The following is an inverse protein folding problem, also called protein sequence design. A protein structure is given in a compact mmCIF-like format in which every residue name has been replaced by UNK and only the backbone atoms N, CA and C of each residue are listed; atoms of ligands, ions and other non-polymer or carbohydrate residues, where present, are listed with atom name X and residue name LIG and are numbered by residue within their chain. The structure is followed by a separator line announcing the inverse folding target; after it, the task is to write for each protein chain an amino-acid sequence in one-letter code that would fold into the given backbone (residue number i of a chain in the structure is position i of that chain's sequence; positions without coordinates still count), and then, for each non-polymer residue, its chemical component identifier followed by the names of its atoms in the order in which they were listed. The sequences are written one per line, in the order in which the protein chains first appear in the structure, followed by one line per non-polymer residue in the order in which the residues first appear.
data_IF_494007693409
#
_entry.id   IF_494007693409
#
_cell.length_a   1.000
_cell.length_b   1.000
_cell.length_c   1.000
_cell.angle_alpha   90.00
_cell.angle_beta   90.00
_cell.angle_gamma   90.00
#
_symmetry.space_group_name_H-M   'P 1'
#
loop_
_entity.id
_entity.type
_entity.pdbx_description
1 polymer ?
#
# COMPACT_ATOMS: atom_id res chain seq x y z
N UNK A 1 5.39 -16.88 17.42
CA UNK A 1 4.59 -16.31 18.57
C UNK A 1 2.90 -16.24 18.42
N UNK A 2 2.63 -15.32 17.44
CA UNK A 2 1.17 -15.53 17.65
C UNK A 2 0.60 -17.03 17.07
N UNK A 3 1.32 -17.55 16.12
CA UNK A 3 0.36 -19.27 15.89
C UNK A 3 0.37 -20.29 16.86
N UNK A 4 1.49 -19.78 18.06
CA UNK A 4 2.08 -20.35 19.08
C UNK A 4 0.50 -20.09 20.21
N UNK A 5 0.65 -19.00 20.75
CA UNK A 5 -0.70 -18.24 21.36
C UNK A 5 -2.13 -18.60 20.63
N UNK A 6 -2.25 -18.71 19.30
CA UNK A 6 -3.53 -18.97 19.08
C UNK A 6 -3.46 -20.54 19.04
N UNK A 7 -2.85 -21.72 19.64
CA UNK A 7 -2.62 -22.53 19.61
C UNK A 7 -3.16 -23.30 21.33
N UNK A 8 -2.76 -22.10 21.82
CA UNK A 8 -2.61 -22.96 23.28
C UNK A 8 -3.74 -22.39 23.78
N UNK A 9 -4.83 -21.11 22.86
CA UNK A 9 -5.83 -20.45 23.37
C UNK A 9 -7.27 -21.81 22.82
N UNK A 10 -6.87 -22.17 21.52
CA UNK A 10 -7.49 -23.11 20.84
C UNK A 10 -8.17 -24.39 21.67
N UNK A 11 -6.83 -25.18 22.51
CA UNK A 11 -6.88 -26.32 23.16
C UNK A 11 -7.64 -25.97 24.13
N UNK A 12 -7.38 -24.54 25.02
CA UNK A 12 -8.35 -24.22 26.63
C UNK A 12 -9.65 -24.33 26.42
N UNK A 13 -9.95 -24.02 24.86
CA UNK A 13 -11.14 -23.10 25.05
C UNK A 13 -11.90 -24.57 24.38
N UNK A 14 -11.63 -25.33 24.14
CA UNK A 14 -12.02 -26.80 23.38
C UNK A 14 -13.25 -26.61 21.88
N UNK A 15 -12.47 -26.14 21.17
CA UNK A 15 -12.90 -25.63 20.09
C UNK A 15 -13.06 -26.56 19.01
N UNK A 16 -13.80 -27.24 18.91
CA UNK A 16 -14.11 -28.76 17.88
C UNK A 16 -12.91 -28.49 16.71
N UNK A 17 -12.44 -29.31 16.56
CA UNK A 17 -11.65 -30.07 15.69
C UNK A 17 -12.43 -30.06 14.40
N UNK A 18 -12.02 -29.10 13.77
CA UNK A 18 -12.94 -28.69 12.39
C UNK A 18 -12.32 -30.00 11.56
N UNK A 19 -13.19 -30.99 11.62
CA UNK A 19 -13.13 -31.88 10.23
C UNK A 19 -12.71 -31.27 9.10
N UNK A 20 -11.91 -32.48 8.25
CA UNK A 20 -10.98 -31.95 7.09
C UNK A 20 -12.29 -32.03 5.94
N UNK A 21 -13.09 -30.56 5.87
CA UNK A 21 -14.18 -30.95 4.63
C UNK A 21 -14.33 -31.42 3.49
N UNK A 22 -12.85 -32.10 3.55
CA UNK A 22 -13.02 -32.70 2.00
C UNK A 22 -12.31 -32.15 1.06
N UNK A 23 -11.65 -32.48 -0.13
CA UNK A 23 -10.93 -32.43 -0.84
C UNK A 23 -12.28 -31.56 -2.04
N UNK A 24 -13.47 -31.32 -1.81
CA UNK A 24 -14.48 -30.96 -2.45
C UNK A 24 -14.64 -29.64 -1.96
N UNK A 25 -14.60 -29.35 -1.02
CA UNK A 25 -14.98 -28.09 -0.11
C UNK A 25 -14.02 -27.48 -0.30
N UNK A 26 -12.61 -27.89 -0.88
CA UNK A 26 -11.21 -27.71 -0.77
C UNK A 26 -11.73 -26.66 -2.17
N UNK A 27 -11.88 -27.36 -2.99
CA UNK A 27 -11.97 -27.41 -4.22
C UNK A 27 -13.15 -25.84 -4.88
N UNK A 28 -13.97 -25.92 -4.00
CA UNK A 28 -14.83 -25.04 -4.43
C UNK A 28 -14.55 -23.66 -3.73
N UNK A 29 -13.98 -23.87 -2.63
CA UNK A 29 -13.40 -22.34 -2.17
C UNK A 29 -12.57 -21.74 -3.40
N UNK A 30 -11.42 -22.99 -3.43
CA UNK A 30 -10.42 -22.38 -4.35
C UNK A 30 -11.46 -22.24 -5.91
N UNK A 31 -12.13 -22.47 -6.24
CA UNK A 31 -13.06 -22.01 -7.51
C UNK A 31 -13.81 -20.72 -7.11
N UNK A 32 -13.94 -20.55 -6.26
CA UNK A 32 -14.48 -19.30 -5.79
C UNK A 32 -13.86 -18.04 -5.54
N UNK A 33 -12.31 -18.28 -5.36
CA UNK A 33 -11.01 -17.17 -5.04
C UNK A 33 -10.65 -17.21 -6.22
N UNK A 34 -10.46 -17.89 -7.90
CA UNK A 34 -10.35 -17.44 -8.84
C UNK A 34 -10.93 -16.60 -9.04
N UNK A 35 -11.79 -16.00 -9.54
CA UNK A 35 -12.69 -14.61 -9.89
C UNK A 35 -11.62 -13.29 -8.86
N UNK A 36 -11.51 -13.40 -7.74
CA UNK A 36 -11.01 -12.68 -7.02
C UNK A 36 -9.22 -12.46 -7.60
N UNK A 37 -8.76 -13.42 -8.10
CA UNK A 37 -7.13 -13.28 -8.68
C UNK A 37 -7.40 -12.66 -9.73
N UNK A 38 -8.60 -12.93 -11.02
CA UNK A 38 -8.26 -12.45 -11.73
C UNK A 38 -8.23 -10.86 -12.00
N UNK A 39 -8.56 -10.25 -10.89
CA UNK A 39 -8.07 -8.53 -10.71
C UNK A 39 -6.87 -8.66 -10.71
N UNK A 40 -6.23 -8.85 -10.51
CA UNK A 40 -4.42 -9.23 -10.40
C UNK A 40 -3.76 -9.02 -12.12
N UNK A 41 -4.56 -10.45 -12.54
CA UNK A 41 -4.59 -10.54 -14.31
C UNK A 41 -5.10 -9.28 -15.20
N UNK A 42 -6.42 -8.75 -14.31
CA UNK A 42 -6.60 -7.68 -14.93
C UNK A 42 -5.48 -6.41 -15.12
N UNK A 43 -4.86 -5.82 -13.70
CA UNK A 43 -4.20 -5.01 -14.01
C UNK A 43 -2.83 -5.35 -14.82
N UNK A 44 -2.45 -6.58 -14.43
CA UNK A 44 -0.77 -6.63 -14.64
C UNK A 44 -1.00 -6.87 -16.48
N UNK A 45 -2.03 -7.52 -16.77
CA UNK A 45 -2.48 -7.70 -18.49
C UNK A 45 -3.00 -6.33 -19.06
N UNK A 46 -3.54 -5.23 -18.27
CA UNK A 46 -3.81 -4.11 -19.01
C UNK A 46 -2.52 -3.09 -19.14
N UNK A 47 -1.64 -3.25 -18.28
CA UNK A 47 -0.40 -1.99 -18.39
C UNK A 47 0.29 -3.15 -19.28
N UNK A 48 0.80 -4.77 -19.55
CA UNK A 48 1.84 -5.19 -20.18
C UNK A 48 1.16 -5.08 -21.88
N UNK A 49 0.10 -5.41 -21.79
CA UNK A 49 -0.34 -5.31 -23.12
C UNK A 49 -0.48 -3.91 -23.70
N UNK A 50 0.10 -2.60 -23.02
CA UNK A 50 0.14 -1.55 -23.72
C UNK A 50 -0.93 -0.74 -24.03
N UNK A 51 -2.59 -1.34 -23.96
CA UNK A 51 -3.42 -1.11 -24.08
C UNK A 51 -4.15 0.30 -23.26
N UNK A 52 -3.62 0.20 -21.84
CA UNK A 52 -4.08 0.92 -20.81
C UNK A 52 -2.99 1.30 -20.01
N UNK A 53 -2.96 2.49 -19.36
CA UNK A 53 -2.20 3.11 -18.36
C UNK A 53 -2.46 2.83 -17.17
N UNK A 54 -1.61 2.50 -15.97
CA UNK A 54 -1.71 1.99 -14.90
C UNK A 54 -3.31 2.59 -14.26
N UNK A 55 -3.34 3.79 -14.37
CA UNK A 55 -4.72 4.45 -13.65
C UNK A 55 -6.22 3.86 -14.50
N UNK A 56 -5.88 3.88 -15.74
CA UNK A 56 -7.14 3.06 -16.40
C UNK A 56 -7.24 1.85 -15.80
N UNK A 57 -6.28 1.10 -15.86
CA UNK A 57 -6.11 -0.96 -15.81
C UNK A 57 -6.94 -0.59 -13.80
N UNK A 58 -6.33 0.31 -13.34
CA UNK A 58 -7.40 0.00 -11.72
C UNK A 58 -8.46 0.79 -11.62
N UNK A 59 -8.77 1.76 -12.43
CA UNK A 59 -10.08 1.97 -12.20
C UNK A 59 -11.17 0.86 -13.00
N UNK A 60 -10.78 -0.13 -13.99
CA UNK A 60 -11.15 -1.42 -14.44
C UNK A 60 -11.23 -1.88 -13.60
N UNK A 61 -10.22 -2.43 -12.84
CA UNK A 61 -10.00 -3.97 -12.08
C UNK A 61 -10.80 -3.50 -10.90
N UNK A 62 -11.12 -2.16 -10.25
CA UNK A 62 -12.13 -1.29 -9.42
C UNK A 62 -13.46 -1.95 -9.85
N UNK A 63 -13.92 -1.38 -11.06
CA UNK A 63 -15.27 -1.69 -11.53
C UNK A 63 -15.50 -3.36 -11.06
N UNK A 64 -14.74 -4.19 -11.90
CA UNK A 64 -14.98 -5.33 -12.10
C UNK A 64 -14.95 -6.17 -10.89
N UNK A 65 -14.34 -5.79 -9.73
CA UNK A 65 -14.16 -6.05 -8.07
C UNK A 65 -15.67 -5.56 -7.36
N UNK A 66 -16.40 -4.14 -7.99
CA UNK A 66 -17.85 -3.94 -7.80
C UNK A 66 -18.49 -5.29 -8.20
N UNK A 67 -18.53 -5.12 -9.74
CA UNK A 67 -19.37 -6.00 -9.98
C UNK A 67 -19.32 -7.37 -9.81
N UNK A 68 -18.26 -8.08 -9.44
CA UNK A 68 -17.97 -9.14 -8.60
C UNK A 68 -18.61 -9.16 -7.52
N UNK A 69 -18.85 -8.43 -6.31
CA UNK A 69 -19.17 -8.30 -5.16
C UNK A 69 -20.36 -8.00 -4.90
N UNK A 70 -21.13 -7.66 -6.04
CA UNK A 70 -22.20 -7.00 -6.41
C UNK A 70 -23.02 -8.37 -6.81
N UNK A 71 -23.08 -9.06 -7.78
CA UNK A 71 -23.74 -10.43 -9.14
C UNK A 71 -23.00 -11.39 -8.07
N UNK A 72 -21.63 -11.54 -8.18
CA UNK A 72 -21.42 -13.55 -7.65
C UNK A 72 -21.56 -13.16 -5.98
N UNK A 73 -21.20 -12.91 -5.10
CA UNK A 73 -20.66 -12.80 -3.70
C UNK A 73 -22.69 -12.46 -3.19
N UNK A 74 -23.14 -11.29 -3.94
CA UNK A 74 -23.95 -10.64 -3.22
C UNK A 74 -24.17 -10.22 -1.81
N UNK A 75 -22.82 -9.91 -1.49
CA UNK A 75 -22.72 -9.64 0.12
C UNK A 75 -22.57 -8.10 0.02
N UNK A 76 -22.45 -7.28 -1.19
CA UNK A 76 -22.08 -5.92 -0.53
C UNK A 76 -23.90 -5.40 -0.33
N UNK A 77 -23.58 -4.92 1.00
CA UNK A 77 -24.89 -3.60 1.69
C UNK A 77 -24.75 -2.45 1.07
N UNK A 78 -25.36 -0.95 0.78
CA UNK A 78 -24.48 -0.18 0.75
C UNK A 78 -23.93 0.59 1.90
N UNK A 79 -23.99 0.34 2.57
CA UNK A 79 -23.38 0.62 4.25
C UNK A 79 -22.08 0.19 3.98
N UNK A 80 -21.63 -1.04 3.78
CA UNK A 80 -20.50 -2.10 3.80
C UNK A 80 -19.19 -1.08 2.53
N UNK A 81 -20.29 -0.71 1.25
CA UNK A 81 -19.75 0.01 0.50
C UNK A 81 -19.31 1.30 0.49
N UNK A 82 -20.07 2.30 1.48
CA UNK A 82 -19.79 3.23 1.88
C UNK A 82 -18.57 3.49 3.19
N UNK A 83 -18.62 2.25 3.62
CA UNK A 83 -17.80 2.10 4.94
C UNK A 83 -16.51 1.77 4.89
N UNK A 84 -16.16 1.15 3.29
CA UNK A 84 -15.35 0.36 3.06
C UNK A 84 -14.67 1.81 1.58
N UNK A 85 -15.34 2.61 1.26
CA UNK A 85 -15.01 3.97 0.68
C UNK A 85 -14.59 4.81 1.82
N UNK A 86 -14.87 5.25 2.51
CA UNK A 86 -15.12 6.29 3.82
C UNK A 86 -13.39 5.45 4.76
N UNK A 87 -12.88 4.42 4.72
CA UNK A 87 -11.88 3.92 5.41
C UNK A 87 -10.61 4.58 4.13
N UNK A 88 -10.83 3.82 3.14
CA UNK A 88 -9.90 3.95 2.10
C UNK A 88 -9.70 5.52 1.74
N UNK A 89 -10.75 6.25 1.72
CA UNK A 89 -10.56 8.19 1.51
C UNK A 89 -9.83 8.59 2.63
N UNK A 90 -10.16 8.12 4.11
CA UNK A 90 -9.40 8.10 5.17
C UNK A 90 -7.62 8.14 5.21
N UNK A 91 -7.68 7.30 4.58
CA UNK A 91 -6.04 6.93 4.68
C UNK A 91 -5.54 7.77 3.56
N UNK A 92 -5.88 7.65 2.16
CA UNK A 92 -5.36 8.58 1.46
C UNK A 92 -5.32 9.97 1.71
N UNK A 93 -6.49 10.43 2.18
CA UNK A 93 -6.88 11.69 3.19
C UNK A 93 -5.58 11.94 3.33
N UNK A 94 -5.34 11.45 4.80
CA UNK A 94 -4.00 11.38 5.60
C UNK A 94 -3.14 11.32 4.51
N UNK A 95 -2.71 11.04 3.64
CA UNK A 95 -1.41 11.17 2.89
C UNK A 95 -1.48 12.28 1.75
N UNK A 96 -2.37 12.46 1.36
CA UNK A 96 -2.82 13.38 0.31
C UNK A 96 -2.23 14.90 1.43
N UNK A 97 -2.82 14.96 2.78
CA UNK A 97 -2.68 16.25 3.47
C UNK A 97 -1.37 16.18 3.93
N UNK A 98 -0.24 15.19 4.18
CA UNK A 98 1.26 14.84 4.08
C UNK A 98 1.90 15.60 3.05
N UNK A 99 1.63 15.06 1.72
CA UNK A 99 2.28 15.54 0.20
C UNK A 99 1.94 17.03 0.14
N UNK A 100 0.75 17.49 0.58
CA UNK A 100 0.46 19.03 0.83
C UNK A 100 1.22 20.15 1.62
N UNK A 101 1.69 19.39 2.80
CA UNK A 101 2.56 20.46 3.78
C UNK A 101 3.78 20.06 2.95
N UNK A 102 3.94 18.63 2.89
CA UNK A 102 5.77 18.50 2.68
C UNK A 102 5.92 19.53 0.95
N UNK A 103 5.25 19.70 -0.13
CA UNK A 103 4.96 20.24 -1.12
C UNK A 103 4.96 21.73 -0.57
N UNK A 104 4.48 22.35 0.17
CA UNK A 104 4.63 22.90 0.48
C UNK A 104 5.91 24.10 1.50
N UNK A 105 6.23 22.71 2.04
CA UNK A 105 7.51 23.07 2.65
C UNK A 105 8.64 23.37 1.61
N UNK A 106 8.67 22.38 1.11
CA UNK A 106 9.66 22.39 -0.01
C UNK A 106 9.53 23.28 -0.77
N UNK A 107 8.72 23.84 -1.72
CA UNK A 107 8.57 25.04 -2.28
C UNK A 107 9.07 26.27 -1.05
N UNK A 108 8.69 26.60 0.03
CA UNK A 108 9.59 27.55 1.27
C UNK A 108 10.89 27.26 1.11
N UNK A 109 11.33 26.11 1.50
CA UNK A 109 13.20 26.28 1.09
C UNK A 109 13.32 26.60 -0.33
N UNK A 110 12.54 25.99 -1.45
CA UNK A 110 13.72 26.57 -2.49
C UNK A 110 13.41 28.12 -2.98
N UNK A 111 12.38 28.85 -2.39
CA UNK A 111 11.87 30.28 -2.28
C UNK A 111 13.27 31.06 -1.58
N UNK A 112 13.38 30.48 0.08
CA UNK A 112 14.80 31.16 0.95
C UNK A 112 15.85 30.45 0.15
N UNK A 113 16.27 30.24 -0.80
CA UNK A 113 17.69 29.38 -1.28
C UNK A 113 18.36 28.31 -0.76
N UNK A 114 17.23 27.75 0.65
CA UNK A 114 17.95 27.01 1.86
C UNK A 114 19.37 25.96 1.08
N UNK A 115 18.51 25.04 -0.29
CA UNK A 115 19.08 24.02 -0.61
C UNK A 115 20.79 24.48 -1.91
N UNK A 116 20.39 26.00 -1.97
CA UNK A 116 21.82 26.50 -2.41
C UNK A 116 22.53 27.23 -1.37
N UNK A 117 22.41 27.79 -0.30
CA UNK A 117 23.59 27.66 0.64
C UNK A 117 23.96 26.66 1.19
N UNK A 118 23.38 25.49 1.76
CA UNK A 118 23.54 24.00 1.63
C UNK A 118 24.92 23.49 1.06
N UNK A 119 24.34 23.35 -0.20
CA UNK A 119 25.23 23.18 -1.47
C UNK A 119 26.43 23.72 -1.08
N UNK A 120 26.53 24.98 -1.09
CA UNK A 120 27.74 26.20 -1.05
C UNK A 120 28.43 25.72 0.36
N UNK A 121 28.05 25.25 1.58
CA UNK A 121 28.41 25.14 2.91
C UNK A 121 29.25 23.83 2.33
N UNK A 122 28.36 23.05 2.10
CA UNK A 122 29.04 21.59 2.01
C UNK A 122 30.39 21.55 0.70
N UNK A 123 30.51 22.56 -0.33
CA UNK A 123 31.12 22.52 -1.17
C UNK A 123 32.70 23.31 -0.41
N UNK A 124 32.39 24.32 0.39
CA UNK A 124 33.30 24.94 1.57
C UNK A 124 34.28 23.60 2.67
N UNK A 125 33.49 22.24 2.28
CA UNK A 125 34.39 21.14 3.43
C UNK A 125 35.14 20.35 2.48
N UNK A 126 34.00 20.00 1.01
CA UNK A 126 34.97 19.05 0.26
C UNK A 126 34.65 19.00 -1.14
N UNK A 127 35.77 18.98 -1.76
CA UNK A 127 34.96 19.50 -3.23
C UNK A 127 35.16 18.36 -4.61
N UNK A 128 35.05 16.80 -3.53
CA UNK A 128 35.28 15.30 -4.21
C UNK A 128 33.85 14.61 -3.88
N UNK A 129 33.21 14.85 -5.50
CA UNK A 129 31.98 14.95 -5.36
C UNK A 129 31.13 13.26 -4.31
N UNK A 130 32.12 12.14 -4.32
CA UNK A 130 31.84 11.15 -3.76
C UNK A 130 31.50 11.38 -1.97
N UNK A 131 32.49 12.35 -1.95
CA UNK A 131 32.58 12.74 -0.36
C UNK A 131 31.25 13.50 0.02
N UNK A 132 31.17 14.65 -1.14
CA UNK A 132 29.79 14.98 -0.56
C UNK A 132 28.71 13.54 -0.75
N UNK A 133 27.97 13.14 -1.74
CA UNK A 133 27.01 11.90 -1.35
C UNK A 133 27.03 11.14 -0.21
N UNK A 134 28.20 10.90 -0.19
CA UNK A 134 28.44 10.05 1.29
C UNK A 134 28.33 10.83 2.30
N UNK A 135 28.52 12.52 2.93
CA UNK A 135 27.97 13.17 3.35
C UNK A 135 26.68 13.55 3.87
N UNK A 136 25.86 13.66 2.72
CA UNK A 136 24.34 13.85 2.76
C UNK A 136 23.72 12.62 3.06
N UNK A 137 24.34 11.05 2.37
CA UNK A 137 23.65 10.04 3.28
C UNK A 137 23.58 10.12 4.61
N UNK A 138 25.04 10.03 4.79
CA UNK A 138 25.01 10.05 6.73
C UNK A 138 24.47 11.08 7.25
N UNK A 139 24.17 12.48 7.01
CA UNK A 139 22.70 13.29 7.46
C UNK A 139 21.36 12.45 7.36
N UNK A 140 20.99 12.62 5.96
CA UNK A 140 19.90 11.59 5.84
C UNK A 140 19.68 10.54 7.13
N UNK A 141 20.97 9.94 6.89
CA UNK A 141 20.68 8.86 8.20
C UNK A 141 20.29 8.84 9.44
N UNK A 142 21.26 9.52 9.81
CA UNK A 142 21.27 10.81 10.88
C UNK A 142 19.35 10.96 11.59
N UNK A 143 19.04 11.87 10.63
CA UNK A 143 17.57 12.56 10.51
C UNK A 143 17.05 11.56 10.17
N UNK A 144 16.66 10.33 9.29
CA UNK A 144 16.00 9.44 9.11
C UNK A 144 15.85 8.60 10.57
N UNK A 145 16.90 8.17 10.96
CA UNK A 145 16.68 7.89 12.63
C UNK A 145 16.08 8.38 13.66
N UNK A 146 15.57 9.86 13.64
CA UNK A 146 15.11 10.95 14.39
C UNK A 146 13.95 10.87 13.87
N UNK A 147 13.31 10.56 13.04
CA UNK A 147 12.39 10.75 12.14
C UNK A 147 11.13 9.19 12.30
N UNK A 148 11.81 8.28 12.91
CA UNK A 148 11.04 7.22 13.09
C UNK A 148 10.87 6.88 14.77
#
# INVERSE_FOLDING_TARGET
SNLAAAYLVAVKRGYPKGTFPGWHIVARSFAAALPGLFIVVLILGGILSGIFTATESAAVAVLYALALTIFLYRTLKWEHFIKAASKAVRTTGVILLLIGISSTFGYLISLYGVAELTGQMLSQVTSTPWVIFLLINIILFVLGTFLD
#
